data_IF_723002856365
#
_entry.id   IF_723002856365
#
_cell.length_a   1.000
_cell.length_b   1.000
_cell.length_c   1.000
_cell.angle_alpha   90.00
_cell.angle_beta   90.00
_cell.angle_gamma   90.00
#
_symmetry.space_group_name_H-M   'P 1'
#
loop_
_entity.id
_entity.type
_entity.pdbx_description
1 polymer ?
#
# COMPACT_ATOMS: atom_id res chain seq x y z
N UNK A 1 37.14 -8.57 15.63
CA UNK A 1 36.75 -9.12 14.27
C UNK A 1 36.03 -7.83 13.45
N UNK A 2 36.58 -7.83 12.37
CA UNK A 2 36.17 -6.62 11.62
C UNK A 2 34.90 -8.16 10.34
N UNK A 3 33.75 -7.58 10.96
CA UNK A 3 32.40 -8.13 10.34
C UNK A 3 31.80 -7.58 9.15
N UNK A 4 33.08 -7.99 7.54
CA UNK A 4 32.17 -7.14 6.37
C UNK A 4 31.38 -8.14 5.56
N UNK A 5 29.93 -7.38 5.57
CA UNK A 5 28.48 -7.67 5.27
C UNK A 5 29.03 -7.41 3.68
N UNK A 6 29.25 -8.53 2.56
CA UNK A 6 28.64 -8.42 1.62
C UNK A 6 28.00 -8.48 1.32
N UNK A 7 27.02 -7.60 0.09
CA UNK A 7 25.69 -7.23 -0.76
C UNK A 7 25.19 -8.22 -1.20
N UNK A 8 26.51 -8.79 -2.04
CA UNK A 8 26.19 -10.28 -2.48
C UNK A 8 25.90 -11.53 -2.31
N UNK A 9 26.46 -11.47 -1.02
CA UNK A 9 25.88 -12.67 0.03
C UNK A 9 24.13 -12.48 0.56
N UNK A 10 24.41 -11.14 1.09
CA UNK A 10 22.63 -10.57 1.70
C UNK A 10 21.58 -10.71 -0.20
N UNK A 11 22.28 -10.71 -1.20
CA UNK A 11 21.30 -10.63 -2.75
C UNK A 11 20.84 -12.44 -2.61
N UNK A 12 21.82 -13.36 -2.39
CA UNK A 12 21.81 -14.73 -2.54
C UNK A 12 20.40 -15.25 -1.56
N UNK A 13 20.91 -14.38 -0.33
CA UNK A 13 19.92 -15.05 1.34
C UNK A 13 18.73 -14.54 0.23
N UNK A 14 18.18 -13.36 0.13
CA UNK A 14 17.22 -12.58 -0.03
C UNK A 14 16.54 -13.92 -1.39
N UNK A 15 17.49 -13.81 -2.21
CA UNK A 15 16.14 -14.62 -3.34
C UNK A 15 16.24 -16.01 -2.85
N UNK A 16 16.97 -16.63 -1.56
CA UNK A 16 16.39 -17.57 -1.25
C UNK A 16 14.95 -17.94 -0.63
N UNK A 17 15.13 -17.18 0.35
CA UNK A 17 13.69 -16.36 0.89
C UNK A 17 12.64 -16.44 -0.22
N UNK A 18 12.73 -15.63 -1.13
CA UNK A 18 11.89 -15.32 -2.14
C UNK A 18 11.47 -16.69 -3.36
N UNK A 19 12.23 -16.78 -3.62
CA UNK A 19 12.01 -18.53 -4.69
C UNK A 19 11.35 -19.71 -3.93
N UNK A 20 12.03 -19.78 -2.52
CA UNK A 20 11.80 -20.49 -1.23
C UNK A 20 12.73 -21.85 -1.26
N UNK A 21 13.61 -21.86 -2.30
CA UNK A 21 14.24 -23.08 -2.67
C UNK A 21 15.88 -22.71 -3.23
N UNK A 22 17.00 -23.21 -2.47
CA UNK A 22 18.45 -22.98 -2.87
C UNK A 22 18.19 -23.37 -4.35
N UNK A 23 17.52 -24.44 -5.06
CA UNK A 23 17.56 -24.37 -6.52
C UNK A 23 16.66 -23.44 -7.25
N UNK A 24 16.20 -23.17 -6.93
CA UNK A 24 15.20 -21.80 -7.55
C UNK A 24 16.19 -20.54 -7.71
N UNK A 25 16.89 -20.37 -6.63
CA UNK A 25 17.90 -19.31 -6.26
C UNK A 25 18.77 -19.29 -6.93
N UNK A 26 19.27 -20.18 -6.87
CA UNK A 26 20.58 -20.94 -8.08
C UNK A 26 19.83 -20.39 -9.13
N UNK A 27 19.72 -20.84 -10.00
CA UNK A 27 18.38 -20.51 -11.53
C UNK A 27 18.35 -19.00 -11.45
N UNK A 28 18.02 -18.44 -10.83
CA UNK A 28 17.28 -17.44 -10.93
C UNK A 28 18.89 -16.30 -10.86
N UNK A 29 19.72 -16.32 -10.03
CA UNK A 29 21.58 -15.89 -10.38
C UNK A 29 21.81 -16.02 -11.07
N UNK A 30 22.10 -17.09 -11.60
CA UNK A 30 22.74 -17.79 -12.76
C UNK A 30 23.53 -18.89 -12.25
N UNK A 31 23.43 -18.98 -10.65
CA UNK A 31 24.79 -19.80 -9.80
C UNK A 31 24.65 -21.49 -9.75
N UNK A 32 25.43 -21.85 -9.32
CA UNK A 32 25.44 -23.16 -9.03
C UNK A 32 24.72 -23.32 -7.69
N UNK A 33 24.11 -24.59 -7.19
CA UNK A 33 23.39 -25.04 -6.04
C UNK A 33 24.12 -25.03 -4.80
N UNK A 34 25.48 -25.50 -5.14
CA UNK A 34 26.64 -25.39 -3.85
C UNK A 34 27.09 -24.43 -3.71
N UNK A 35 27.24 -23.21 -4.95
CA UNK A 35 27.77 -21.94 -5.06
C UNK A 35 26.88 -20.96 -3.58
N UNK A 36 25.40 -21.50 -3.84
CA UNK A 36 24.78 -20.78 -2.72
C UNK A 36 24.32 -21.24 -1.78
N UNK A 37 24.48 -22.47 -1.80
CA UNK A 37 24.13 -22.88 -0.20
C UNK A 37 25.42 -22.48 0.53
N UNK A 38 26.99 -22.62 0.11
CA UNK A 38 28.12 -22.30 0.21
C UNK A 38 28.15 -20.53 0.75
N UNK A 39 27.45 -19.85 0.43
CA UNK A 39 27.13 -18.34 0.78
C UNK A 39 26.49 -18.35 1.86
N UNK A 40 25.34 -19.06 1.57
CA UNK A 40 24.78 -18.92 3.04
C UNK A 40 25.37 -19.12 4.17
N UNK A 41 26.04 -20.29 3.96
CA UNK A 41 26.89 -20.76 5.53
C UNK A 41 28.21 -20.02 5.78
N UNK A 42 28.59 -19.41 4.57
CA UNK A 42 30.02 -18.31 5.04
C UNK A 42 28.89 -16.87 5.68
N UNK A 43 27.68 -16.33 5.08
CA UNK A 43 26.62 -15.52 5.85
C UNK A 43 26.38 -16.18 7.31
N UNK A 44 26.05 -17.00 7.34
CA UNK A 44 25.73 -17.43 8.88
C UNK A 44 26.84 -17.55 9.74
N UNK A 45 28.26 -18.22 9.67
CA UNK A 45 29.29 -17.72 9.79
C UNK A 45 29.82 -16.31 10.25
N UNK A 46 29.63 -15.48 9.59
CA UNK A 46 29.98 -14.56 9.62
C UNK A 46 29.44 -13.61 10.41
N UNK A 47 28.25 -13.87 10.47
CA UNK A 47 26.93 -13.17 11.47
C UNK A 47 26.78 -13.94 13.00
N UNK A 48 27.84 -15.28 13.14
CA UNK A 48 27.73 -16.29 14.33
C UNK A 48 25.79 -16.60 14.00
N UNK A 49 25.02 -16.59 13.72
CA UNK A 49 23.39 -16.80 13.96
C UNK A 49 23.11 -17.95 12.78
N UNK A 50 22.04 -18.52 13.15
CA UNK A 50 21.89 -19.21 11.81
C UNK A 50 20.54 -18.27 11.27
N UNK A 51 20.39 -18.66 9.99
CA UNK A 51 19.32 -17.58 8.97
C UNK A 51 18.29 -18.78 8.95
N UNK A 52 18.33 -19.74 8.88
CA UNK A 52 17.18 -20.67 8.34
C UNK A 52 16.95 -22.02 9.23
N UNK A 53 15.97 -22.49 9.44
CA UNK A 53 15.82 -23.47 9.95
C UNK A 53 14.45 -24.19 8.82
N UNK A 54 14.97 -25.72 9.34
CA UNK A 54 14.14 -27.11 8.55
C UNK A 54 12.21 -25.91 9.24
N UNK A 55 11.81 -25.89 7.50
CA UNK A 55 10.06 -25.75 7.46
C UNK A 55 9.56 -26.86 7.51
N UNK A 56 8.27 -26.74 7.28
CA UNK A 56 7.07 -28.00 6.89
C UNK A 56 7.83 -28.41 5.57
N UNK A 57 7.84 -29.71 5.16
CA UNK A 57 8.11 -30.38 4.06
C UNK A 57 10.08 -30.04 3.36
N UNK A 58 10.34 -29.69 4.72
CA UNK A 58 12.24 -29.54 3.82
C UNK A 58 12.00 -28.03 3.55
N UNK A 59 11.41 -27.09 3.45
CA UNK A 59 11.24 -26.10 2.89
C UNK A 59 12.19 -25.05 3.93
N UNK A 60 13.27 -24.50 3.34
CA UNK A 60 13.47 -23.58 4.22
C UNK A 60 12.43 -22.55 4.66
N UNK A 61 12.66 -22.32 5.90
CA UNK A 61 12.01 -21.12 7.14
C UNK A 61 12.58 -20.10 7.67
N UNK A 62 12.84 -18.88 7.51
CA UNK A 62 13.50 -17.81 8.59
C UNK A 62 13.31 -18.27 10.12
N UNK A 63 14.77 -18.02 10.67
CA UNK A 63 14.57 -17.82 11.90
C UNK A 63 14.24 -15.99 12.49
N UNK A 64 14.22 -15.99 13.63
CA UNK A 64 13.95 -14.76 14.21
C UNK A 64 14.86 -14.29 13.78
N UNK A 65 16.38 -14.37 13.46
CA UNK A 65 17.46 -13.58 12.81
C UNK A 65 17.22 -13.28 11.72
N UNK A 66 17.01 -14.33 10.89
CA UNK A 66 16.68 -14.49 9.46
C UNK A 66 15.56 -13.14 9.49
N UNK A 67 14.83 -12.70 10.13
CA UNK A 67 13.43 -11.94 9.74
C UNK A 67 14.50 -10.83 9.58
N UNK A 68 15.02 -10.42 10.36
CA UNK A 68 15.54 -9.45 11.00
C UNK A 68 16.66 -9.07 9.71
N UNK A 69 17.64 -9.90 9.23
CA UNK A 69 18.77 -9.48 8.44
C UNK A 69 17.94 -9.39 7.24
N UNK A 70 16.88 -9.90 6.92
CA UNK A 70 15.71 -10.09 5.30
C UNK A 70 15.54 -8.28 5.26
N UNK A 71 14.89 -7.75 6.95
CA UNK A 71 14.69 -6.42 6.82
C UNK A 71 15.69 -6.02 6.38
N UNK A 72 16.76 -5.64 6.65
CA UNK A 72 18.09 -4.90 7.11
C UNK A 72 18.13 -5.21 5.43
N UNK A 73 18.80 -6.38 5.07
CA UNK A 73 18.90 -6.64 3.39
C UNK A 73 18.16 -5.49 2.04
N UNK A 74 16.86 -5.63 2.53
CA UNK A 74 15.69 -4.90 1.66
C UNK A 74 16.53 -3.51 1.78
N UNK A 75 16.43 -2.90 2.82
CA UNK A 75 16.95 -1.63 2.91
C UNK A 75 18.14 -1.38 2.36
N UNK A 76 19.01 -2.30 2.85
CA UNK A 76 20.61 -1.80 1.82
C UNK A 76 20.37 -2.19 0.48
N UNK A 77 19.52 -3.07 -0.29
CA UNK A 77 19.38 -2.89 -1.56
C UNK A 77 19.19 -1.62 -2.23
N UNK A 78 17.39 -0.95 -1.55
CA UNK A 78 17.27 -0.14 -1.50
C UNK A 78 17.76 1.48 -1.86
N UNK A 79 19.20 1.13 -0.49
CA UNK A 79 19.86 2.47 -0.78
C UNK A 79 21.30 2.46 -1.85
N UNK A 80 21.40 0.83 -1.80
CA UNK A 80 22.45 0.88 -3.10
C UNK A 80 21.65 1.00 -4.59
N UNK A 81 20.20 1.10 -4.72
CA UNK A 81 19.52 1.54 -5.76
C UNK A 81 19.75 2.99 -5.64
N UNK A 82 19.35 3.61 -4.90
CA UNK A 82 18.84 5.50 -4.63
C UNK A 82 20.58 5.58 -5.16
N UNK A 83 21.71 5.12 -4.42
CA UNK A 83 23.18 5.75 -4.54
C UNK A 83 23.46 5.47 -6.60
N UNK A 84 23.16 4.69 -6.62
CA UNK A 84 22.91 4.54 -8.70
C UNK A 84 22.35 5.60 -9.01
N UNK A 85 21.24 5.47 -8.85
CA UNK A 85 20.21 6.31 -9.21
C UNK A 85 20.70 7.81 -9.12
N UNK A 86 20.70 8.19 -7.60
CA UNK A 86 21.31 9.83 -7.51
C UNK A 86 22.87 10.10 -8.59
N UNK A 87 23.79 9.01 -8.81
CA UNK A 87 24.96 8.94 -9.40
C UNK A 87 24.94 9.43 -10.89
N UNK A 88 23.55 8.06 -11.52
CA UNK A 88 23.24 8.84 -12.56
C UNK A 88 22.49 9.92 -12.67
N UNK A 89 21.44 10.52 -12.19
CA UNK A 89 20.78 11.74 -12.15
C UNK A 89 21.68 13.33 -11.60
N UNK A 90 22.90 13.13 -11.42
CA UNK A 90 24.24 14.10 -11.18
C UNK A 90 23.81 15.12 -12.04
N UNK A 91 23.56 14.84 -13.23
CA UNK A 91 23.84 15.58 -14.28
C UNK A 91 22.40 15.78 -14.86
N UNK A 92 21.24 15.17 -14.41
CA UNK A 92 19.88 16.32 -14.27
C UNK A 92 18.79 15.40 -13.42
N UNK A 93 18.46 16.49 -12.43
CA UNK A 93 17.71 16.28 -11.37
C UNK A 93 16.39 15.80 -11.78
N UNK A 94 15.90 15.11 -12.26
CA UNK A 94 14.76 14.91 -12.83
C UNK A 94 14.77 13.57 -13.34
N UNK A 95 13.69 12.18 -12.56
CA UNK A 95 14.36 10.70 -13.00
C UNK A 95 12.93 10.74 -14.55
N UNK A 96 13.76 10.32 -15.57
CA UNK A 96 12.89 10.09 -16.66
C UNK A 96 11.50 9.82 -15.90
N UNK A 97 11.67 8.31 -15.32
CA UNK A 97 10.09 7.58 -15.08
C UNK A 97 10.05 7.71 -13.96
N UNK A 98 9.06 8.17 -12.97
CA UNK A 98 8.01 8.19 -11.79
C UNK A 98 7.17 6.95 -11.88
N UNK A 99 7.26 5.99 -10.91
CA UNK A 99 6.80 5.01 -10.66
C UNK A 99 5.86 5.27 -9.45
N UNK A 100 4.69 4.99 -9.68
CA UNK A 100 3.62 5.02 -8.32
C UNK A 100 2.92 4.30 -8.28
N UNK A 101 2.91 3.48 -7.31
CA UNK A 101 1.67 2.45 -6.51
C UNK A 101 0.85 2.66 -6.30
N UNK A 102 -0.43 2.88 -6.37
CA UNK A 102 -1.90 2.95 -5.69
C UNK A 102 -2.56 1.91 -5.59
N UNK A 103 -3.45 2.22 -4.59
CA UNK A 103 -4.67 0.79 -4.08
C UNK A 103 -5.67 1.49 -5.91
N UNK A 104 -6.70 0.55 -5.87
CA UNK A 104 -7.53 0.98 -6.82
C UNK A 104 -8.19 2.37 -7.14
N UNK A 105 -9.05 2.45 -5.99
CA UNK A 105 -9.77 3.86 -5.91
C UNK A 105 -8.88 5.03 -6.07
N UNK A 106 -7.80 4.96 -5.69
CA UNK A 106 -6.93 6.13 -5.92
C UNK A 106 -6.37 5.97 -6.86
N UNK A 107 -5.65 5.08 -7.63
CA UNK A 107 -5.32 4.98 -8.98
C UNK A 107 -6.39 5.44 -10.29
N UNK A 108 -7.90 5.15 -9.87
CA UNK A 108 -8.68 4.97 -11.03
C UNK A 108 -9.35 6.25 -10.90
N UNK A 109 -9.49 7.04 -9.39
CA UNK A 109 -10.21 8.31 -9.20
C UNK A 109 -9.64 9.44 -9.22
N UNK A 110 -8.40 9.43 -8.19
CA UNK A 110 -7.37 10.27 -7.75
C UNK A 110 -6.97 10.73 -8.86
N UNK A 111 -6.00 10.20 -9.07
CA UNK A 111 -4.74 10.37 -9.76
C UNK A 111 -4.77 10.95 -11.28
N UNK A 112 -5.53 10.62 -11.86
CA UNK A 112 -5.56 11.10 -13.86
C UNK A 112 -5.53 12.53 -13.42
N UNK A 113 -6.46 13.24 -12.75
CA UNK A 113 -6.47 14.73 -12.95
C UNK A 113 -5.66 15.44 -12.33
N UNK A 114 -4.66 14.49 -11.20
CA UNK A 114 -3.39 14.79 -10.80
C UNK A 114 -2.05 15.02 -12.01
N UNK A 115 -2.23 13.41 -12.77
CA UNK A 115 -1.27 13.50 -13.61
C UNK A 115 -1.49 14.39 -14.66
N UNK A 116 -2.86 14.91 -14.85
CA UNK A 116 -3.05 15.94 -16.28
C UNK A 116 -2.29 17.20 -15.45
N UNK A 117 -2.03 17.57 -14.24
CA UNK A 117 -1.98 18.96 -13.75
C UNK A 117 -0.01 18.70 -14.18
N UNK A 118 0.19 17.37 -13.31
CA UNK A 118 1.89 17.01 -13.26
C UNK A 118 2.47 17.34 -14.70
N UNK A 119 1.57 16.30 -15.88
CA UNK A 119 2.53 16.23 -17.47
C UNK A 119 2.53 17.90 -17.55
N UNK A 120 2.01 19.30 -17.23
CA UNK A 120 2.14 20.49 -17.50
C UNK A 120 2.99 20.89 -17.10
N UNK A 121 3.57 20.47 -15.75
CA UNK A 121 4.50 21.26 -15.36
C UNK A 121 6.08 20.27 -15.42
N UNK A 122 5.76 19.01 -15.35
CA UNK A 122 7.15 18.31 -15.37
C UNK A 122 6.99 17.17 -17.24
N UNK A 123 6.72 18.16 -18.37
CA UNK A 123 6.76 17.39 -19.74
C UNK A 123 7.44 16.79 -19.72
N UNK A 124 8.82 16.21 -19.57
CA UNK A 124 9.24 15.52 -20.03
C UNK A 124 9.54 13.90 -18.95
N UNK A 125 8.54 13.82 -18.01
CA UNK A 125 8.74 12.79 -16.96
C UNK A 125 7.88 12.07 -17.03
N UNK A 126 8.06 10.52 -17.46
CA UNK A 126 7.24 9.42 -17.73
C UNK A 126 6.65 9.16 -16.59
N UNK A 127 5.31 9.03 -16.31
CA UNK A 127 4.42 8.25 -14.78
C UNK A 127 4.03 6.95 -15.45
N UNK A 128 4.53 6.04 -14.27
CA UNK A 128 3.67 4.59 -14.62
C UNK A 128 3.00 4.03 -13.22
N UNK A 129 2.07 4.01 -13.25
CA UNK A 129 0.90 3.61 -12.41
C UNK A 129 0.97 2.06 -12.31
N UNK A 130 1.26 1.95 -10.94
CA UNK A 130 0.40 0.33 -10.71
C UNK A 130 -0.57 -0.02 -9.71
N UNK A 131 -1.22 -0.68 -9.75
CA UNK A 131 -2.39 -1.18 -8.85
C UNK A 131 -2.32 -2.16 -7.96
N UNK A 132 -2.95 -2.45 -6.55
CA UNK A 132 -2.09 -3.42 -5.84
C UNK A 132 -2.68 -3.21 -4.47
N UNK A 133 -2.85 -4.34 -3.81
CA UNK A 133 -3.30 -4.11 -2.44
C UNK A 133 -2.36 -3.22 -1.14
N UNK A 134 -2.79 -2.81 -0.11
CA UNK A 134 -1.76 -2.36 0.59
C UNK A 134 -0.16 -2.60 1.13
N UNK A 135 -0.54 -4.33 0.97
CA UNK A 135 0.72 -4.95 1.40
C UNK A 135 1.52 -4.96 0.29
N UNK A 136 1.11 -5.72 -1.43
CA UNK A 136 2.13 -5.36 -2.34
C UNK A 136 2.80 -3.74 -2.68
N UNK A 137 1.64 -3.26 -2.59
CA UNK A 137 2.38 -1.40 -2.46
C UNK A 137 3.21 -0.98 -1.80
N UNK A 138 3.52 -1.40 -0.42
CA UNK A 138 4.22 -1.30 0.84
C UNK A 138 5.62 -2.14 0.17
N UNK A 139 5.46 -3.02 0.12
CA UNK A 139 6.59 -4.41 -0.18
C UNK A 139 7.28 -3.49 -1.95
N UNK A 140 6.93 -2.91 -2.91
CA UNK A 140 7.10 -2.70 -3.92
C UNK A 140 7.88 -1.27 -3.84
N UNK A 141 7.51 -0.27 -2.81
CA UNK A 141 8.04 0.88 -2.29
C UNK A 141 9.66 0.90 -1.62
N UNK A 142 9.58 -0.54 -0.74
CA UNK A 142 10.23 -0.45 0.15
C UNK A 142 11.48 -1.70 -0.83
N UNK A 143 10.80 -2.31 -1.71
CA UNK A 143 11.98 -2.46 -2.61
C UNK A 143 12.53 -1.96 -3.73
N UNK A 144 12.03 -0.50 -3.73
CA UNK A 144 12.53 0.17 -4.71
C UNK A 144 12.16 0.34 -6.28
N UNK A 145 10.84 -0.64 -6.34
CA UNK A 145 10.24 -0.74 -7.46
C UNK A 145 9.02 0.28 -7.73
N UNK A 146 8.91 1.08 -6.88
CA UNK A 146 8.02 2.29 -6.85
C UNK A 146 8.44 3.35 -6.01
N UNK A 147 8.86 4.47 -6.64
CA UNK A 147 9.06 5.70 -5.82
C UNK A 147 7.80 6.19 -4.98
N UNK A 148 6.36 6.54 -4.96
CA UNK A 148 5.42 6.40 -4.42
C UNK A 148 4.87 5.65 -4.10
N UNK A 149 3.75 5.30 -2.93
CA UNK A 149 2.80 4.50 -2.66
C UNK A 149 1.89 4.93 -2.19
N UNK A 150 0.74 4.77 -2.44
CA UNK A 150 -0.56 5.75 -1.87
C UNK A 150 -1.71 4.71 -1.35
N UNK A 151 -2.30 4.77 -0.42
CA UNK A 151 -2.40 3.80 0.41
C UNK A 151 -3.90 4.29 1.32
N UNK A 152 -5.07 3.49 1.32
CA UNK A 152 -6.20 3.99 1.87
C UNK A 152 -6.11 2.88 3.25
N UNK A 153 -6.21 3.32 4.25
CA UNK A 153 -6.04 2.51 5.59
C UNK A 153 -6.49 2.96 6.51
N UNK A 154 -6.59 2.17 7.71
CA UNK A 154 -7.76 2.78 9.11
C UNK A 154 -6.68 4.03 9.79
N UNK A 155 -6.71 4.95 9.93
CA UNK A 155 -6.24 5.78 10.17
C UNK A 155 -5.36 5.56 11.90
N UNK A 156 -6.53 3.87 12.33
CA UNK A 156 -5.82 4.07 14.11
C UNK A 156 -4.78 3.11 13.72
N UNK A 157 -3.86 2.84 12.55
CA UNK A 157 -2.85 1.48 11.90
C UNK A 157 -1.16 2.34 12.61
N UNK A 158 -0.40 2.32 13.22
CA UNK A 158 0.50 2.65 13.40
C UNK A 158 1.90 2.79 12.16
N UNK A 159 1.36 2.69 11.11
CA UNK A 159 1.98 2.49 10.28
C UNK A 159 2.95 3.85 9.91
N UNK A 160 3.48 3.73 8.65
CA UNK A 160 4.87 4.49 8.14
C UNK A 160 4.17 5.09 6.99
N UNK A 161 4.52 6.41 6.86
CA UNK A 161 3.83 7.31 6.10
C UNK A 161 3.53 8.53 5.81
N UNK A 162 3.21 9.32 4.98
CA UNK A 162 2.54 11.12 5.85
C UNK A 162 0.73 10.65 5.45
N UNK A 163 -0.10 11.00 6.26
CA UNK A 163 -1.03 11.22 5.90
C UNK A 163 -1.60 12.38 5.20
N UNK A 164 -2.25 12.13 3.98
CA UNK A 164 -2.76 13.36 3.05
C UNK A 164 -3.70 13.60 3.08
N UNK A 165 -4.68 13.24 3.16
CA UNK A 165 -6.46 13.34 3.49
C UNK A 165 -7.10 12.31 4.20
N UNK A 166 -8.28 12.42 4.55
CA UNK A 166 -8.85 11.43 5.60
C UNK A 166 -10.37 11.30 3.75
N UNK A 167 -10.41 9.91 4.19
CA UNK A 167 -11.59 9.36 2.88
C UNK A 167 -12.25 8.24 3.73
N UNK A 168 -14.19 8.69 3.22
CA UNK A 168 -15.24 8.27 3.65
C UNK A 168 -15.31 6.78 3.10
N UNK A 169 -15.80 5.72 3.81
CA UNK A 169 -15.76 4.73 3.33
C UNK A 169 -17.50 4.88 3.63
N UNK A 170 -18.48 4.25 2.32
CA UNK A 170 -19.83 4.46 2.68
C UNK A 170 -20.29 2.85 1.73
N UNK A 171 -21.58 2.61 2.65
CA UNK A 171 -22.39 1.40 2.59
C UNK A 171 -23.23 1.75 1.34
N UNK A 172 -23.17 1.12 0.17
CA UNK A 172 -23.85 1.78 -1.04
C UNK A 172 -25.21 0.84 -1.41
N UNK A 173 -25.86 1.25 -1.90
CA UNK A 173 -27.29 -0.04 -2.39
C UNK A 173 -27.88 0.31 -3.36
N UNK A 174 -28.69 -0.42 -4.51
CA UNK A 174 -29.53 0.10 -5.37
C UNK A 174 -30.29 1.31 -4.59
N UNK A 175 -31.16 2.64 -5.46
CA UNK A 175 -32.16 3.70 -5.09
C UNK A 175 -33.08 3.07 -4.45
N UNK A 176 -33.15 1.94 -4.77
CA UNK A 176 -35.07 1.27 -4.26
C UNK A 176 -34.52 0.61 -3.49
N UNK A 177 -33.36 0.22 -2.62
CA UNK A 177 -33.01 -0.57 -1.57
C UNK A 177 -33.69 -0.46 -0.24
N UNK A 178 -34.21 -0.94 0.84
CA UNK A 178 -35.21 -0.45 1.57
C UNK A 178 -34.33 0.38 2.17
N UNK A 179 -32.93 -0.04 3.12
CA UNK A 179 -32.37 0.81 4.06
C UNK A 179 -31.44 1.54 3.38
N UNK A 180 -31.58 1.71 1.77
CA UNK A 180 -31.35 3.69 1.38
C UNK A 180 -32.19 4.59 1.97
N UNK A 181 -33.47 4.84 2.62
CA UNK A 181 -34.24 5.80 2.83
C UNK A 181 -34.21 5.98 4.17
N UNK A 182 -33.30 5.40 5.16
CA UNK A 182 -33.38 5.47 6.09
C UNK A 182 -32.05 5.42 7.15
N UNK A 183 -31.74 5.10 8.31
CA UNK A 183 -30.64 4.84 8.62
C UNK A 183 -30.46 3.31 9.67
N UNK A 184 -29.82 2.55 8.61
CA UNK A 184 -30.06 1.11 9.39
C UNK A 184 -28.87 1.16 10.27
N UNK A 185 -29.33 0.08 11.70
CA UNK A 185 -28.67 -0.67 12.41
C UNK A 185 -28.21 -2.16 12.23
N UNK A 186 -26.76 -2.34 12.45
CA UNK A 186 -26.26 -3.31 12.15
C UNK A 186 -26.97 -4.70 11.54
N UNK A 187 -28.26 -5.15 12.85
CA UNK A 187 -28.47 -6.14 12.55
C UNK A 187 -29.66 -6.15 11.49
N UNK A 188 -29.54 -5.24 10.60
CA UNK A 188 -30.54 -4.95 9.31
C UNK A 188 -29.45 -5.61 8.43
N UNK A 189 -28.74 -4.41 8.67
CA UNK A 189 -27.42 -4.93 7.63
C UNK A 189 -26.67 -6.10 7.15
N UNK A 190 -26.73 -7.06 8.62
CA UNK A 190 -26.33 -8.17 8.65
C UNK A 190 -27.36 -9.44 7.83
N UNK A 191 -28.40 -8.80 7.42
CA UNK A 191 -29.37 -9.76 6.29
C UNK A 191 -29.12 -10.00 5.14
N UNK A 192 -28.30 -8.67 4.75
CA UNK A 192 -27.81 -8.58 3.45
C UNK A 192 -26.39 -8.60 2.83
N UNK A 193 -26.36 -9.12 1.84
CA UNK A 193 -24.93 -9.83 1.44
C UNK A 193 -24.25 -8.62 0.86
N UNK A 194 -22.97 -8.45 0.94
CA UNK A 194 -21.57 -7.28 0.40
C UNK A 194 -20.83 -7.91 -0.07
N UNK A 195 -21.27 -6.66 -1.58
CA UNK A 195 -19.84 -7.11 -1.90
C UNK A 195 -18.78 -6.03 -2.06
N UNK A 196 -17.83 -6.63 -2.49
CA UNK A 196 -16.50 -6.16 -1.82
C UNK A 196 -15.38 -6.36 -2.65
N UNK A 197 -14.55 -5.59 -2.79
CA UNK A 197 -13.49 -5.08 -3.69
C UNK A 197 -12.40 -6.58 -3.62
N UNK A 198 -12.27 -6.75 -2.25
CA UNK A 198 -11.09 -8.30 -2.40
C UNK A 198 -11.70 -9.17 -1.12
N UNK A 199 -11.08 -10.14 -0.79
CA UNK A 199 -11.66 -10.77 0.43
C UNK A 199 -10.85 -10.96 1.58
N UNK A 200 -9.89 -9.71 1.89
CA UNK A 200 -9.23 -9.96 3.02
C UNK A 200 -8.39 -8.40 3.55
N UNK A 201 -9.14 -7.21 2.63
CA UNK A 201 -8.54 -6.00 2.79
C UNK A 201 -8.68 -4.94 3.92
N UNK A 202 -8.57 -3.64 3.35
CA UNK A 202 -8.80 -2.82 4.59
C UNK A 202 -10.26 -2.59 4.60
N UNK A 203 -10.98 -3.14 3.86
CA UNK A 203 -12.18 -2.12 3.77
C UNK A 203 -12.93 -3.63 3.93
N UNK A 204 -12.68 -4.31 3.77
CA UNK A 204 -13.44 -5.94 4.53
C UNK A 204 -13.01 -6.12 5.82
N UNK A 205 -11.68 -5.48 6.41
CA UNK A 205 -11.98 -5.49 7.76
C UNK A 205 -12.29 -4.59 8.50
N UNK A 206 -12.27 -3.34 7.77
CA UNK A 206 -13.31 -2.32 8.51
C UNK A 206 -14.74 -1.96 8.91
N UNK A 207 -15.41 -3.28 7.62
CA UNK A 207 -17.01 -3.38 7.48
C UNK A 207 -16.72 -4.40 9.06
N UNK A 208 -15.71 -5.40 8.94
CA UNK A 208 -15.22 -6.73 10.03
C UNK A 208 -15.85 -6.06 11.36
N UNK A 209 -15.07 -5.10 11.35
CA UNK A 209 -14.75 -4.15 13.38
C UNK A 209 -15.80 -3.42 13.31
N UNK A 210 -16.86 -3.30 12.78
CA UNK A 210 -17.78 -2.25 12.60
C UNK A 210 -19.05 -3.30 13.12
N UNK A 211 -19.27 -4.16 12.56
CA UNK A 211 -20.43 -5.66 13.20
C UNK A 211 -19.38 -6.14 14.45
N UNK A 212 -18.36 -6.23 14.80
CA UNK A 212 -17.49 -6.32 16.06
C UNK A 212 -18.08 -5.77 17.27
N UNK A 213 -17.88 -4.49 16.97
CA UNK A 213 -18.11 -3.41 17.98
C UNK A 213 -19.37 -3.21 18.26
N UNK A 214 -20.65 -3.58 16.95
CA UNK A 214 -21.57 -3.51 17.13
C UNK A 214 -22.33 -5.01 18.30
N UNK A 215 -21.84 -6.34 18.28
CA UNK A 215 -22.01 -7.31 19.00
C UNK A 215 -22.76 -8.31 17.94
N UNK A 216 -22.37 -7.82 16.98
CA UNK A 216 -23.75 -8.43 15.51
C UNK A 216 -22.50 -9.31 14.98
N UNK A 217 -22.37 -10.45 14.76
CA UNK A 217 -21.83 -11.58 13.57
C UNK A 217 -22.03 -10.44 11.92
N UNK A 218 -20.78 -10.56 11.55
CA UNK A 218 -20.62 -10.14 9.84
C UNK A 218 -21.54 -10.71 9.05
N UNK A 219 -21.85 -9.77 8.17
CA UNK A 219 -22.82 -10.39 6.74
C UNK A 219 -21.95 -11.06 5.89
N UNK A 220 -22.76 -11.94 5.12
CA UNK A 220 -21.46 -12.75 4.24
C UNK A 220 -21.13 -11.44 3.18
N UNK A 221 -20.24 -11.63 3.33
CA UNK A 221 -18.99 -10.50 2.12
C UNK A 221 -18.66 -11.58 0.57
N UNK A 222 -18.45 -10.88 -0.02
CA UNK A 222 -18.99 -11.26 -1.52
C UNK A 222 -17.86 -10.47 -2.14
N UNK A 223 -16.44 -10.87 -2.74
CA UNK A 223 -15.12 -10.36 -3.10
C UNK A 223 -15.58 -10.24 -4.71
N UNK A 224 -15.46 -9.09 -5.27
CA UNK A 224 -15.85 -8.73 -7.15
C UNK A 224 -14.78 -8.48 -7.72
N UNK A 225 -13.73 -8.35 -7.23
CA UNK A 225 -11.97 -8.49 -8.05
C UNK A 225 -11.86 -6.66 -7.72
N UNK A 226 -12.65 -5.62 -8.03
CA UNK A 226 -12.85 -4.18 -8.50
C UNK A 226 -13.69 -3.70 -7.84
N UNK A 227 -14.01 -2.57 -7.57
CA UNK A 227 -14.43 -1.09 -7.68
C UNK A 227 -15.87 -1.42 -8.85
N UNK A 228 -15.81 -1.32 -9.96
CA UNK A 228 -16.71 -1.37 -10.82
C UNK A 228 -17.18 -3.15 -10.93
N UNK A 229 -16.48 -3.75 -10.18
CA UNK A 229 -17.51 -4.75 -10.33
C UNK A 229 -18.63 -4.60 -8.91
N UNK A 230 -17.97 -4.66 -7.95
CA UNK A 230 -18.58 -3.90 -6.76
C UNK A 230 -19.80 -3.32 -7.10
N UNK A 231 -19.87 -2.12 -7.70
CA UNK A 231 -20.98 -1.04 -8.49
C UNK A 231 -21.91 -1.94 -9.26
N UNK A 232 -20.95 -2.83 -10.04
CA UNK A 232 -22.11 -3.70 -11.16
C UNK A 232 -23.21 -4.93 -10.37
N UNK A 233 -22.45 -5.33 -9.31
CA UNK A 233 -23.73 -5.97 -8.75
C UNK A 233 -24.30 -5.55 -7.86
N UNK A 234 -24.13 -4.53 -7.51
CA UNK A 234 -25.42 -3.88 -6.69
C UNK A 234 -26.23 -3.62 -7.81
N UNK A 235 -26.08 -2.88 -9.24
CA UNK A 235 -26.73 -2.81 -10.12
C UNK A 235 -27.86 -4.13 -10.37
N UNK A 236 -27.18 -4.65 -10.41
CA UNK A 236 -27.51 -6.22 -11.49
C UNK A 236 -28.85 -6.87 -10.46
N UNK A 237 -29.68 -6.12 -9.68
CA UNK A 237 -30.53 -6.27 -8.84
C UNK A 237 -30.55 -7.07 -7.75
N UNK A 238 -31.41 -7.12 -6.89
CA UNK A 238 -31.65 -7.64 -5.32
C UNK A 238 -31.30 -6.77 -3.90
N UNK A 239 -30.99 -7.27 -3.09
CA UNK A 239 -30.53 -6.67 -1.75
C UNK A 239 -29.38 -6.95 -1.81
N UNK A 240 -28.61 -6.59 -2.20
CA UNK A 240 -26.42 -6.50 -1.72
C UNK A 240 -26.44 -5.14 -2.22
N UNK A 241 -25.41 -5.05 -0.54
CA UNK A 241 -24.88 -3.44 -0.01
C UNK A 241 -23.12 -3.97 -0.70
N UNK A 242 -22.96 -3.06 -1.05
CA UNK A 242 -21.23 -2.77 -1.05
C UNK A 242 -20.57 -1.71 -0.46
N UNK A 243 -19.33 -1.76 -0.46
CA UNK A 243 -18.52 -0.90 0.86
C UNK A 243 -17.49 -0.11 -0.59
N UNK A 244 -17.46 0.90 -0.24
CA UNK A 244 -16.56 1.98 -1.31
C UNK A 244 -16.13 3.34 -0.84
N UNK A 245 -15.32 3.72 -1.44
CA UNK A 245 -15.06 4.79 -0.53
C UNK A 245 -15.78 6.25 -1.61
N UNK A 246 -16.21 7.04 -0.64
CA UNK A 246 -17.03 8.12 -1.43
C UNK A 246 -16.11 8.55 -2.55
N UNK A 247 -15.05 8.81 -2.42
CA UNK A 247 -14.46 9.55 -3.60
C UNK A 247 -14.36 8.90 -5.12
N UNK A 248 -14.97 6.83 -5.44
CA UNK A 248 -15.05 6.61 -6.20
C UNK A 248 -16.26 6.21 -6.56
N UNK A 249 -17.26 6.78 -6.25
CA UNK A 249 -18.67 6.91 -6.06
C UNK A 249 -19.39 7.98 -6.69
N UNK A 250 -18.47 9.24 -6.20
CA UNK A 250 -18.91 10.65 -6.49
C UNK A 250 -20.48 10.55 -7.74
N UNK A 251 -19.68 10.01 -9.09
CA UNK A 251 -20.96 10.38 -10.24
C UNK A 251 -22.20 9.35 -10.00
N UNK A 252 -22.28 8.35 -9.13
CA UNK A 252 -22.88 7.18 -9.41
C UNK A 252 -23.85 8.16 -7.79
N UNK A 253 -23.80 8.78 -7.19
CA UNK A 253 -24.22 9.27 -6.38
C UNK A 253 -25.35 10.06 -6.63
N UNK A 254 -24.09 11.58 -7.39
CA UNK A 254 -25.08 12.68 -7.83
C UNK A 254 -26.26 12.22 -8.80
N UNK A 255 -25.94 11.49 -9.61
CA UNK A 255 -26.77 11.23 -10.93
C UNK A 255 -27.97 10.16 -10.31
N UNK A 256 -28.28 9.81 -8.92
CA UNK A 256 -29.24 8.79 -8.39
C UNK A 256 -28.90 7.55 -8.96
N UNK A 257 -27.74 6.86 -9.31
CA UNK A 257 -27.66 5.72 -9.95
C UNK A 257 -27.44 4.90 -8.42
N UNK A 258 -26.47 5.10 -7.63
CA UNK A 258 -26.52 4.45 -6.33
C UNK A 258 -27.18 4.98 -5.16
N UNK A 259 -27.56 4.54 -3.85
CA UNK A 259 -27.80 4.96 -2.58
C UNK A 259 -27.04 4.84 -1.55
N UNK A 260 -26.60 6.03 -0.56
CA UNK A 260 -26.17 5.72 0.53
C UNK A 260 -26.87 5.28 1.20
N UNK A 261 -26.37 4.11 1.93
CA UNK A 261 -27.45 3.43 3.17
C UNK A 261 -26.66 3.78 4.60
N UNK A 262 -26.96 5.09 5.30
CA UNK A 262 -26.62 5.09 6.45
C UNK A 262 -26.44 4.60 7.43
N UNK A 263 -26.06 4.33 7.78
CA UNK A 263 -25.64 3.31 9.10
C UNK A 263 -25.27 4.19 10.57
N UNK A 264 -25.69 3.49 11.90
CA UNK A 264 -24.90 3.60 12.87
C UNK A 264 -24.38 2.30 13.66
N UNK A 265 -23.89 3.04 14.85
CA UNK A 265 -22.68 3.55 15.05
C UNK A 265 -22.15 4.41 13.24
N UNK A 266 -21.57 5.34 13.13
CA UNK A 266 -21.16 5.53 11.77
C UNK A 266 -19.81 4.56 11.10
N UNK A 267 -19.32 4.51 10.01
CA UNK A 267 -17.65 3.42 9.63
C UNK A 267 -16.86 4.71 10.00
N UNK A 268 -15.79 3.88 10.39
CA UNK A 268 -14.63 4.68 10.64
C UNK A 268 -13.77 5.49 9.48
N UNK A 269 -13.28 6.28 9.62
CA UNK A 269 -12.66 7.32 8.27
C UNK A 269 -11.24 6.49 8.21
N UNK A 270 -11.16 6.12 7.07
CA UNK A 270 -9.84 5.85 6.26
C UNK A 270 -8.93 6.98 5.39
N UNK A 271 -7.65 7.05 5.93
CA UNK A 271 -6.88 7.97 5.55
C UNK A 271 -6.17 7.16 4.13
N UNK A 272 -5.81 8.25 3.01
CA UNK A 272 -4.57 8.47 1.67
C UNK A 272 -3.45 8.44 2.78
N UNK A 273 -2.18 7.67 3.01
CA UNK A 273 -1.44 7.93 3.14
C UNK A 273 -0.24 7.54 2.00
N UNK A 274 0.54 8.66 1.94
CA UNK A 274 1.90 8.65 0.99
C UNK A 274 2.97 7.83 1.52
N UNK A 275 4.08 6.82 0.88
CA UNK A 275 4.55 5.82 1.49
C UNK A 275 5.92 6.28 0.08
N UNK A 276 6.95 6.77 0.85
CA UNK A 276 8.18 7.08 -0.34
C UNK A 276 9.26 6.24 -0.19
N UNK A 277 9.51 6.11 -0.93
CA UNK A 277 11.03 5.01 -1.46
C UNK A 277 11.84 5.66 -1.15
N UNK A 278 13.01 5.42 0.02
CA UNK A 278 14.58 6.19 0.12
C UNK A 278 15.11 7.38 -1.12
N UNK A 279 14.77 6.78 -2.47
CA UNK A 279 15.88 7.31 -3.21
C UNK A 279 14.69 8.28 -4.24
N UNK A 280 13.76 8.31 -3.45
CA UNK A 280 12.51 9.60 -3.81
C UNK A 280 11.86 10.65 -3.01
N UNK A 281 12.95 10.92 -1.87
CA UNK A 281 13.20 11.50 -0.87
C UNK A 281 13.85 12.86 -2.00
N UNK A 282 12.54 14.38 -1.20
CA UNK A 282 13.63 15.22 -2.40
C UNK A 282 13.41 15.30 -3.53
N UNK A 283 13.29 14.61 -4.01
CA UNK A 283 12.37 14.68 -5.65
C UNK A 283 11.57 15.46 -6.01
N UNK A 284 11.69 16.66 -6.96
CA UNK A 284 10.57 17.83 -6.54
C UNK A 284 9.36 17.50 -7.83
N UNK A 285 9.12 15.98 -8.88
CA UNK A 285 8.11 15.77 -9.12
C UNK A 285 7.33 14.59 -8.12
N UNK A 286 7.71 14.30 -7.33
CA UNK A 286 7.41 13.71 -6.26
C UNK A 286 6.74 14.72 -5.36
N UNK A 287 6.97 15.43 -4.58
CA UNK A 287 7.04 16.79 -3.85
C UNK A 287 5.60 17.38 -4.47
N UNK A 288 5.66 17.78 -6.02
CA UNK A 288 4.79 18.45 -6.73
C UNK A 288 3.52 17.58 -6.82
N UNK A 289 3.69 15.99 -6.90
CA UNK A 289 2.57 15.31 -6.86
C UNK A 289 1.77 15.03 -5.66
N UNK A 290 2.67 15.03 -4.90
CA UNK A 290 1.72 15.14 -3.29
C UNK A 290 1.43 16.61 -2.59
N UNK A 291 1.97 17.42 -3.38
CA UNK A 291 0.98 18.53 -3.16
C UNK A 291 -0.12 18.70 -4.02
N UNK A 292 -0.42 18.21 -5.10
CA UNK A 292 -1.39 18.02 -5.70
C UNK A 292 -2.59 17.08 -5.55
N UNK A 293 -2.08 16.02 -4.30
CA UNK A 293 -2.68 15.03 -3.55
C UNK A 293 -3.47 16.33 -2.14
N UNK A 294 -2.66 16.41 -1.99
CA UNK A 294 -3.12 17.54 -0.26
C UNK A 294 -4.10 18.62 -1.15
N UNK A 295 -3.64 19.19 -2.14
CA UNK A 295 -4.30 20.61 -2.35
C UNK A 295 -5.65 20.92 -2.96
N UNK A 296 -6.08 19.56 -3.68
CA UNK A 296 -7.26 19.74 -4.19
C UNK A 296 -8.40 19.30 -3.51
N UNK A 297 -9.75 19.92 -3.26
CA UNK A 297 -10.46 19.32 -2.72
C UNK A 297 -11.70 18.28 -3.92
N UNK A 298 -11.23 17.15 -3.49
CA UNK A 298 -12.66 16.07 -3.76
C UNK A 298 -13.61 15.84 -3.35
N UNK A 299 -14.37 15.52 -3.88
CA UNK A 299 -15.81 15.16 -2.77
C UNK A 299 -14.72 13.90 -2.06
N UNK A 300 -15.92 13.66 -1.06
CA UNK A 300 -14.79 11.93 -0.64
C UNK A 300 -13.64 12.38 0.37
N UNK A 301 -12.67 12.97 -0.18
CA UNK A 301 -11.39 12.92 0.08
C UNK A 301 -11.48 14.62 0.98
N UNK A 302 -11.38 14.85 2.74
CA UNK A 302 -10.78 15.72 2.81
C UNK A 302 -9.60 15.75 3.61
N UNK A 303 -9.47 17.41 3.20
CA UNK A 303 -7.62 17.50 3.41
C UNK A 303 -7.64 17.67 5.07
N UNK A 304 -6.60 16.83 5.73
CA UNK A 304 -5.87 16.85 6.74
C UNK A 304 -5.31 18.45 7.00
N UNK A 305 -5.88 19.15 8.05
CA UNK A 305 -5.03 20.02 7.59
C UNK A 305 -3.58 19.81 7.95
N UNK A 306 -2.92 20.42 7.69
CA UNK A 306 -1.00 20.05 8.10
C UNK A 306 -1.31 19.91 9.51
N UNK A 307 -1.39 18.73 10.21
CA UNK A 307 -1.05 18.89 11.65
C UNK A 307 0.73 18.72 11.78
N UNK A 308 1.27 19.54 12.06
CA UNK A 308 2.81 19.63 12.41
C UNK A 308 3.58 17.99 11.67
N UNK A 309 4.36 18.02 11.02
CA UNK A 309 5.59 17.47 10.17
C UNK A 309 6.56 17.40 11.79
N UNK A 310 6.28 16.60 12.31
CA UNK A 310 7.10 16.09 13.41
C UNK A 310 8.53 15.84 12.86
N UNK A 311 8.89 16.43 12.17
CA UNK A 311 10.35 15.77 11.10
C UNK A 311 11.77 16.68 11.84
N UNK A 312 11.18 18.08 12.33
CA UNK A 312 12.03 19.09 12.19
C UNK A 312 12.84 19.07 13.74
N UNK A 313 12.85 18.30 14.70
CA UNK A 313 13.68 17.86 15.94
C UNK A 313 14.89 17.86 15.76
N UNK A 314 14.96 16.92 14.88
CA UNK A 314 16.57 16.10 14.29
C UNK A 314 17.58 17.18 13.47
N UNK A 315 17.14 18.36 13.18
CA UNK A 315 17.97 19.29 12.71
C UNK A 315 18.45 20.40 13.54
N UNK A 316 18.29 20.60 14.73
CA UNK A 316 18.26 22.05 15.52
C UNK A 316 19.66 21.38 16.73
N UNK A 317 19.73 19.88 16.93
CA UNK A 317 20.74 19.64 17.90
C UNK A 317 22.29 19.53 16.95
N UNK A 318 22.57 19.68 15.89
CA UNK A 318 23.97 19.65 15.30
C UNK A 318 24.72 20.94 15.02
N UNK A 319 23.96 22.27 15.30
CA UNK A 319 24.85 23.39 15.47
C UNK A 319 25.20 23.74 16.72
N UNK A 320 25.05 23.20 17.68
CA UNK A 320 25.35 23.92 19.09
C UNK A 320 26.24 22.50 19.80
N UNK A 321 27.71 22.13 19.21
CA UNK A 321 29.17 21.67 20.01
C UNK A 321 30.62 21.42 18.86
#
# INVERSE_FOLDING_TARGET
>A
MKTELELRHLRVFATVVDTGTHTRAARALGLSQSTVSETLSALERTLGVELFRKGARGAPALTPSGEVLLGYARRMFALSSELVGELANASTRVKATLVVSAVESIGAYVLPSRLAALRTRWPAVRVEVLTGSCSEIRERVAAGESDLGLLLEPETWPEAGAILAKARLLILGAPTHPLARGVAAADELRRCDFYMCDAGGNYHQTLRQHFEAAGVPPPRMQAMGTIEGVKRGILAGGTALGLLPEHAVEPELRDSVLAEVRVRPALPCVVLRAVLAPGALGSPVVDDLIEGLRGSPQRGLQLTAAADAGGNQARTRLRSR
#
